data_IF_552393736649
#
_entry.id   IF_552393736649
#
_cell.length_a   1.000
_cell.length_b   1.000
_cell.length_c   1.000
_cell.angle_alpha   90.00
_cell.angle_beta   90.00
_cell.angle_gamma   90.00
#
_symmetry.space_group_name_H-M   'P 1'
#
loop_
_entity.id
_entity.type
_entity.pdbx_description
1 polymer ?
#
# COMPACT_ATOMS: atom_id res chain seq x y z
N UNK A 1 -22.01 6.45 -4.77
CA UNK A 1 -20.65 6.55 -4.45
C UNK A 1 -20.48 6.14 -6.61
N UNK A 2 -19.59 6.21 -6.90
CA UNK A 2 -18.78 6.97 -8.16
C UNK A 2 -18.10 4.99 -8.31
N UNK A 3 -18.54 3.96 -8.97
CA UNK A 3 -17.46 2.86 -8.76
C UNK A 3 -16.89 2.90 -9.69
N UNK A 4 -16.91 3.63 -10.70
CA UNK A 4 -15.68 3.94 -11.72
C UNK A 4 -14.38 4.62 -11.26
N UNK A 5 -15.09 5.73 -10.30
CA UNK A 5 -13.89 6.47 -10.04
C UNK A 5 -13.28 5.47 -9.14
N UNK A 6 -13.45 5.00 -7.81
CA UNK A 6 -12.85 3.90 -6.90
C UNK A 6 -12.21 2.72 -7.85
N UNK A 7 -12.72 1.96 -8.66
CA UNK A 7 -11.99 1.01 -9.35
C UNK A 7 -10.63 1.47 -10.27
N UNK A 8 -10.66 2.90 -10.93
CA UNK A 8 -9.52 3.73 -11.04
C UNK A 8 -8.41 3.78 -10.29
N UNK A 9 -8.98 4.39 -9.23
CA UNK A 9 -7.96 4.92 -7.67
C UNK A 9 -7.41 3.81 -7.39
N UNK A 10 -8.15 2.15 -7.28
CA UNK A 10 -7.56 0.97 -7.23
C UNK A 10 -6.37 0.33 -8.01
N UNK A 11 -6.60 0.44 -9.23
CA UNK A 11 -5.65 -0.22 -10.24
C UNK A 11 -4.82 0.64 -10.49
N UNK A 12 -4.83 2.16 -10.48
CA UNK A 12 -3.70 3.23 -10.66
C UNK A 12 -2.46 3.17 -9.11
N UNK A 13 -3.47 2.87 -8.22
CA UNK A 13 -3.03 2.67 -6.48
C UNK A 13 -1.49 1.68 -6.76
N UNK A 14 -2.20 0.23 -7.21
CA UNK A 14 -1.67 -0.81 -7.53
C UNK A 14 -0.35 -1.26 -7.88
N UNK A 15 -0.58 0.28 -9.91
CA UNK A 15 0.36 0.35 -10.64
C UNK A 15 1.73 1.24 -9.97
N UNK A 16 1.31 1.97 -9.25
CA UNK A 16 2.15 2.89 -8.48
C UNK A 16 2.76 2.39 -7.39
N UNK A 17 2.24 1.22 -6.57
CA UNK A 17 2.81 0.11 -5.46
C UNK A 17 3.73 -0.19 -6.78
N UNK A 18 3.27 -1.07 -7.82
CA UNK A 18 4.17 -2.11 -8.23
C UNK A 18 5.33 -1.08 -9.07
N UNK A 19 5.08 -0.35 -9.59
CA UNK A 19 6.41 1.06 -9.79
C UNK A 19 7.38 1.11 -8.83
N UNK A 20 7.02 1.79 -7.50
CA UNK A 20 7.70 2.08 -6.09
C UNK A 20 8.31 0.59 -5.93
N UNK A 21 8.24 -0.88 -6.12
CA UNK A 21 8.78 -1.78 -6.00
C UNK A 21 9.54 -2.22 -6.66
N UNK A 22 9.56 -2.00 -7.92
CA UNK A 22 10.53 -2.40 -8.97
C UNK A 22 11.76 -1.31 -9.12
N UNK A 23 11.37 0.04 -8.76
CA UNK A 23 11.98 0.85 -8.95
C UNK A 23 12.86 0.93 -7.97
N UNK A 24 11.92 0.86 -6.48
CA UNK A 24 13.05 0.42 -5.28
C UNK A 24 14.13 -0.68 -5.50
N UNK A 25 14.13 -1.78 -6.20
CA UNK A 25 14.66 -2.89 -6.61
C UNK A 25 15.55 -2.39 -7.18
N UNK A 26 15.52 -1.42 -8.24
CA UNK A 26 16.60 -1.18 -9.29
C UNK A 26 17.69 -0.22 -8.15
N UNK A 27 16.97 1.01 -7.82
CA UNK A 27 17.99 1.86 -7.26
C UNK A 27 18.20 1.59 -5.69
N UNK A 28 17.43 0.63 -5.04
CA UNK A 28 18.57 0.38 -3.21
C UNK A 28 19.64 -0.83 -3.96
N UNK A 29 19.26 -1.98 -5.03
CA UNK A 29 19.72 -2.90 -4.84
C UNK A 29 20.07 -3.37 -6.31
N UNK A 30 19.92 -2.60 -7.10
CA UNK A 30 20.86 -2.96 -8.38
C UNK A 30 20.21 -3.85 -9.09
N UNK A 31 19.09 -4.63 -8.59
CA UNK A 31 18.17 -5.68 -9.28
C UNK A 31 17.38 -5.30 -10.18
N UNK A 32 17.29 -6.13 -10.83
CA UNK A 32 16.05 -6.00 -11.85
C UNK A 32 15.05 -7.83 -11.83
N UNK A 33 13.29 -7.42 -11.46
CA UNK A 33 12.63 -8.07 -12.34
C UNK A 33 12.43 -8.82 -13.37
N UNK A 34 13.01 -9.53 -14.25
CA UNK A 34 13.06 -10.09 -15.24
C UNK A 34 12.19 -11.22 -15.36
N UNK A 35 11.38 -11.29 -16.97
CA UNK A 35 10.73 -12.77 -17.48
C UNK A 35 9.57 -13.17 -16.38
N UNK A 36 10.15 -14.73 -15.57
CA UNK A 36 8.92 -15.29 -14.88
C UNK A 36 8.49 -14.49 -13.58
N UNK A 37 9.87 -13.87 -13.09
CA UNK A 37 9.85 -12.85 -11.29
C UNK A 37 8.84 -11.87 -12.09
N UNK A 38 8.69 -11.27 -12.93
CA UNK A 38 7.73 -10.00 -13.11
C UNK A 38 6.73 -10.51 -13.23
N UNK A 39 6.42 -11.39 -13.94
CA UNK A 39 5.04 -11.99 -14.09
C UNK A 39 4.51 -13.00 -12.53
N UNK A 40 5.28 -13.24 -11.89
CA UNK A 40 5.16 -13.84 -10.48
C UNK A 40 4.67 -12.42 -10.04
N UNK A 41 5.49 -11.40 -9.78
CA UNK A 41 5.21 -10.29 -9.50
C UNK A 41 3.54 -9.36 -8.95
N UNK A 42 3.75 -9.49 -10.57
CA UNK A 42 2.09 -8.90 -11.26
C UNK A 42 1.20 -9.55 -10.47
N UNK A 43 1.08 -11.22 -10.81
CA UNK A 43 0.02 -11.75 -10.65
C UNK A 43 -0.21 -11.89 -9.15
N UNK A 44 0.49 -11.88 -8.31
CA UNK A 44 0.98 -12.22 -6.87
C UNK A 44 0.18 -10.61 -6.06
N UNK A 45 0.97 -10.01 -6.71
CA UNK A 45 0.57 -8.57 -5.45
C UNK A 45 -0.86 -8.05 -6.49
N UNK A 46 -1.78 -8.54 -7.41
CA UNK A 46 -2.39 -8.44 -8.40
C UNK A 46 -3.63 -8.93 -6.87
N UNK A 47 -3.46 -9.81 -7.35
CA UNK A 47 -4.32 -11.05 -6.34
C UNK A 47 -4.48 -10.29 -4.98
N UNK A 48 -3.35 -9.93 -4.14
CA UNK A 48 -3.23 -9.57 -2.85
C UNK A 48 -3.90 -8.32 -3.14
N UNK A 49 -3.55 -7.22 -3.72
CA UNK A 49 -4.32 -5.78 -4.37
C UNK A 49 -5.83 -5.70 -3.78
N UNK A 50 -6.50 -6.44 -5.07
CA UNK A 50 -7.86 -7.50 -4.93
C UNK A 50 -8.44 -7.23 -3.46
N UNK A 51 -7.84 -8.27 -2.65
CA UNK A 51 -8.35 -8.62 -1.50
C UNK A 51 -8.34 -7.22 -0.62
N UNK A 52 -6.98 -6.90 -0.17
CA UNK A 52 -6.55 -5.67 0.31
C UNK A 52 -7.23 -4.37 -0.06
N UNK A 53 -7.96 -4.13 -1.36
CA UNK A 53 -8.68 -3.16 -1.43
C UNK A 53 -9.52 -3.15 -0.66
N UNK A 54 -10.59 -4.15 -1.19
CA UNK A 54 -11.96 -4.38 -0.60
C UNK A 54 -12.10 -4.57 0.87
N UNK A 55 -11.39 -5.72 1.71
CA UNK A 55 -11.62 -5.87 3.20
C UNK A 55 -10.59 -5.34 4.10
N UNK A 56 -9.37 -4.06 3.48
CA UNK A 56 -8.66 -3.67 4.43
C UNK A 56 -8.85 -2.05 4.17
N UNK A 57 -8.22 -1.55 3.25
CA UNK A 57 -8.10 -0.23 2.86
C UNK A 57 -9.38 0.71 2.74
N UNK A 58 -10.57 -0.02 2.01
CA UNK A 58 -11.61 0.49 1.88
C UNK A 58 -12.73 0.69 3.17
N UNK A 59 -12.29 -0.44 4.09
CA UNK A 59 -12.73 -0.44 5.38
C UNK A 59 -12.10 1.04 6.32
N UNK A 60 -11.07 0.31 6.05
CA UNK A 60 -10.08 1.58 7.20
C UNK A 60 -10.98 2.74 6.87
N UNK A 61 -10.54 3.62 5.41
CA UNK A 61 -10.94 5.30 4.98
C UNK A 61 -12.23 5.05 5.34
N UNK A 62 -13.29 4.08 5.14
CA UNK A 62 -14.30 4.65 5.87
C UNK A 62 -14.86 4.61 6.93
N UNK A 63 -14.23 4.05 8.04
CA UNK A 63 -13.91 3.98 9.18
C UNK A 63 -12.99 5.56 9.81
N UNK A 64 -12.17 5.91 9.37
CA UNK A 64 -11.16 6.45 9.60
C UNK A 64 -12.61 8.28 9.30
N UNK A 65 -13.03 8.44 7.88
CA UNK A 65 -13.72 9.08 7.76
C UNK A 65 -15.17 9.61 9.04
N UNK A 66 -15.40 8.23 9.24
CA UNK A 66 -16.30 8.41 10.65
C UNK A 66 -15.50 8.98 11.92
N UNK A 67 -14.48 8.77 12.49
CA UNK A 67 -13.86 9.30 13.47
C UNK A 67 -13.19 10.74 13.12
N UNK A 68 -13.38 11.20 11.96
CA UNK A 68 -12.66 12.76 11.75
C UNK A 68 -14.32 13.34 11.05
N UNK A 69 -14.96 12.76 11.17
CA UNK A 69 -16.60 13.09 11.14
C UNK A 69 -16.59 14.08 9.70
N UNK A 70 -15.90 13.31 9.13
CA UNK A 70 -15.35 14.20 7.22
C UNK A 70 -14.43 13.88 6.94
N UNK A 71 -13.86 14.61 5.94
CA UNK A 71 -12.88 14.40 5.32
C UNK A 71 -11.06 15.24 5.76
N UNK A 72 -11.88 15.81 6.54
CA UNK A 72 -10.19 17.01 7.62
C UNK A 72 -9.58 16.16 8.52
N UNK A 73 -8.36 16.53 8.81
CA UNK A 73 -7.43 16.62 7.66
C UNK A 73 -7.44 15.74 6.40
N UNK A 74 -6.87 16.36 5.50
CA UNK A 74 -7.07 15.66 4.09
C UNK A 74 -5.83 14.26 4.43
N UNK A 75 -4.50 15.10 4.78
CA UNK A 75 -3.37 13.97 4.94
C UNK A 75 -3.56 12.93 5.52
N UNK A 76 -4.60 12.90 6.46
CA UNK A 76 -4.72 11.60 7.66
C UNK A 76 -5.17 10.74 6.81
N UNK A 77 -5.63 10.40 5.54
CA UNK A 77 -6.24 9.71 4.75
C UNK A 77 -4.74 8.96 3.88
N UNK A 78 -3.74 9.27 3.34
CA UNK A 78 -2.74 8.73 3.01
C UNK A 78 -1.99 7.92 3.96
N UNK A 79 -1.93 8.90 5.04
CA UNK A 79 -1.17 8.08 6.73
C UNK A 79 -1.37 7.02 6.85
N UNK A 80 -3.11 6.78 6.96
CA UNK A 80 -3.36 5.63 7.78
C UNK A 80 -3.63 4.50 6.79
N UNK A 81 -4.08 5.02 5.65
CA UNK A 81 -3.56 4.04 4.20
C UNK A 81 -2.22 3.05 4.47
N UNK A 82 -1.03 4.55 4.10
CA UNK A 82 -0.16 3.33 4.29
C UNK A 82 0.39 2.82 5.36
N UNK A 83 -0.07 3.20 6.85
CA UNK A 83 0.13 2.41 7.91
C UNK A 83 -0.65 1.31 8.27
N UNK A 84 -1.93 1.29 7.41
CA UNK A 84 -2.54 0.06 7.56
C UNK A 84 -2.03 -1.57 6.85
N UNK A 85 -0.79 -1.23 5.87
CA UNK A 85 0.37 -2.85 5.73
C UNK A 85 1.57 -2.21 6.51
N UNK A 86 2.05 -1.10 6.11
CA UNK A 86 3.19 -1.25 6.87
C UNK A 86 3.62 -1.88 8.61
N UNK A 87 2.49 -1.29 9.01
CA UNK A 87 2.35 -2.06 10.68
C UNK A 87 2.31 -3.38 11.00
N UNK A 88 1.44 -3.92 9.92
CA UNK A 88 1.40 -5.17 10.23
C UNK A 88 2.56 -5.97 8.99
N UNK A 89 2.78 -5.68 8.49
CA UNK A 89 4.38 -6.12 8.09
C UNK A 89 5.09 -5.79 8.72
N UNK A 90 5.13 -4.78 9.58
CA UNK A 90 6.38 -4.65 10.57
C UNK A 90 6.44 -6.01 11.20
N UNK A 91 5.12 -5.91 12.18
CA UNK A 91 4.90 -7.06 13.37
C UNK A 91 5.53 -8.32 12.84
N UNK A 92 4.95 -8.58 11.73
CA UNK A 92 5.29 -10.28 11.12
C UNK A 92 6.47 -10.16 11.32
N UNK A 93 6.84 -9.40 9.97
CA UNK A 93 8.44 -9.67 9.70
C UNK A 93 9.36 -9.89 11.29
N UNK A 94 9.09 -8.98 12.09
CA UNK A 94 9.86 -8.81 13.47
C UNK A 94 9.12 -10.10 14.56
N UNK A 95 7.99 -10.77 14.03
CA UNK A 95 7.63 -11.64 15.12
C UNK A 95 7.80 -12.90 14.49
N UNK A 96 8.12 -13.28 13.31
CA UNK A 96 7.93 -14.71 12.50
C UNK A 96 9.37 -14.77 12.09
N UNK A 97 10.19 -13.53 11.84
CA UNK A 97 11.63 -14.31 10.65
C UNK A 97 12.66 -14.72 11.94
N UNK A 98 12.32 -16.07 11.19
CA UNK A 98 13.19 -17.57 11.73
C UNK A 98 14.73 -17.58 11.64
N UNK A 99 15.53 -16.61 11.16
CA UNK A 99 16.61 -16.34 10.34
C UNK A 99 17.19 -15.93 11.83
N UNK A 100 17.07 -15.88 13.25
CA UNK A 100 18.17 -15.39 14.45
C UNK A 100 18.37 -13.79 14.35
N UNK A 101 17.70 -13.38 12.94
CA UNK A 101 18.15 -11.73 12.99
C UNK A 101 17.30 -11.51 14.46
N UNK A 102 17.84 -10.79 15.58
CA UNK A 102 17.13 -9.81 15.99
C UNK A 102 15.96 -8.85 15.33
N UNK A 103 15.07 -8.91 15.93
CA UNK A 103 13.37 -8.24 15.47
C UNK A 103 14.14 -6.67 14.52
N UNK A 104 15.25 -6.18 15.27
CA UNK A 104 15.37 -4.74 14.19
C UNK A 104 15.94 -5.39 12.91
N UNK A 105 16.72 -6.22 12.72
CA UNK A 105 17.60 -6.31 11.42
C UNK A 105 16.01 -6.92 10.18
N UNK A 106 15.17 -7.51 10.94
CA UNK A 106 13.86 -7.69 10.26
C UNK A 106 13.29 -7.24 9.30
N UNK A 107 13.26 -6.07 9.82
CA UNK A 107 12.46 -4.71 9.47
C UNK A 107 13.19 -3.89 8.64
N UNK A 108 14.69 -4.08 8.19
CA UNK A 108 15.18 -3.17 7.34
C UNK A 108 15.71 -4.71 6.91
N UNK A 109 15.26 -5.84 6.36
CA UNK A 109 15.80 -6.80 5.37
C UNK A 109 15.83 -6.27 3.53
N UNK A 110 15.94 -6.23 2.94
CA UNK A 110 15.75 -5.81 1.26
C UNK A 110 14.45 -6.19 1.06
N UNK A 111 13.55 -7.43 1.79
CA UNK A 111 12.42 -7.47 1.11
C UNK A 111 11.19 -6.52 2.06
N UNK A 112 11.63 -6.00 3.30
CA UNK A 112 11.22 -5.22 4.33
C UNK A 112 10.57 -4.05 3.57
N UNK A 113 12.04 -3.54 3.08
CA UNK A 113 12.29 -2.19 2.93
C UNK A 113 11.45 -1.82 1.38
N UNK A 114 11.13 -3.27 0.70
CA UNK A 114 10.25 -2.75 -0.61
C UNK A 114 8.93 -2.90 -0.85
N UNK A 115 8.92 -3.89 0.01
CA UNK A 115 7.14 -4.20 0.44
C UNK A 115 6.69 -2.45 1.14
N UNK A 116 8.01 -2.03 1.89
CA UNK A 116 7.40 -0.37 2.59
C UNK A 116 7.07 0.45 1.62
N UNK A 117 7.94 0.41 0.63
CA UNK A 117 8.17 1.58 -0.52
C UNK A 117 7.33 1.14 -1.09
N UNK A 118 6.42 -0.17 -1.88
CA UNK A 118 5.23 -0.53 -2.37
C UNK A 118 4.22 0.07 -1.34
N UNK A 119 3.73 -0.47 0.16
CA UNK A 119 2.75 0.26 0.83
C UNK A 119 2.63 1.88 1.26
N UNK A 120 3.65 2.67 1.18
CA UNK A 120 3.86 3.83 1.00
C UNK A 120 2.75 4.11 -0.05
N UNK A 121 3.75 4.12 -1.59
CA UNK A 121 3.10 4.87 -2.89
C UNK A 121 1.17 4.27 -2.82
N UNK A 122 1.09 2.60 -2.76
CA UNK A 122 -0.65 2.46 -2.45
C UNK A 122 -1.23 3.60 -1.48
N UNK A 123 -0.38 3.45 0.09
CA UNK A 123 -1.64 3.92 1.03
C UNK A 123 -1.52 5.31 0.22
N UNK A 124 -0.54 6.43 -0.45
CA UNK A 124 -0.54 7.42 -0.77
C UNK A 124 -1.48 7.98 -1.52
N UNK A 125 -1.51 7.00 -2.51
CA UNK A 125 -2.64 7.04 -3.89
C UNK A 125 -3.42 7.07 -4.05
N UNK A 126 -3.54 5.64 -3.31
CA UNK A 126 -5.20 5.26 -2.12
C UNK A 126 -5.96 6.47 -1.57
N UNK A 127 -5.05 6.67 -0.71
CA UNK A 127 -5.80 7.29 0.59
C UNK A 127 -6.30 9.07 -0.27
N UNK A 128 -5.51 9.39 -0.75
CA UNK A 128 -5.96 10.72 -1.59
C UNK A 128 -6.94 10.38 -2.78
N UNK A 129 -6.44 9.27 -3.36
CA UNK A 129 -7.65 8.95 -4.58
C UNK A 129 -9.17 8.54 -3.49
N UNK A 130 -9.20 8.09 -2.84
CA UNK A 130 -10.63 7.68 -1.59
C UNK A 130 -11.07 9.10 -1.55
N UNK A 131 -10.15 10.30 -0.78
CA UNK A 131 -10.35 11.54 -0.48
C UNK A 131 -11.28 12.35 -1.70
N UNK A 132 -10.72 11.86 -3.33
CA UNK A 132 -11.30 12.52 -4.15
C UNK A 132 -12.81 12.02 -4.81
N UNK A 133 -12.56 10.47 -4.29
CA UNK A 133 -13.69 9.79 -4.81
C UNK A 133 -15.05 10.26 -3.98
N UNK A 134 -15.28 10.14 -2.69
CA UNK A 134 -15.84 10.66 -1.91
C UNK A 134 -16.40 12.28 -1.19
N UNK A 135 -15.50 13.01 -1.67
CA UNK A 135 -15.35 14.43 -1.12
C UNK A 135 -16.45 15.01 -2.15
N UNK A 136 -18.11 15.07 -1.71
CA UNK A 136 -18.87 15.81 -2.19
C UNK A 136 -18.51 17.51 -2.57
N UNK A 137 -18.23 17.86 -3.59
CA UNK A 137 -17.80 19.35 -3.63
C UNK A 137 -17.24 20.15 -2.50
N UNK A 138 -15.69 20.45 -2.63
CA UNK A 138 -15.47 21.73 -2.72
C UNK A 138 -15.11 22.59 -3.59
N UNK A 139 -16.21 22.65 -4.74
CA UNK A 139 -16.82 23.86 -5.48
C UNK A 139 -17.69 24.38 -5.06
#
# INVERSE_FOLDING_TARGET
MNIRKLAIVCIVSWLLGVAAYLSSLYLIYGQTAGGSDLTAVLFWSFTAALFAFALIYLPIMFLLRRLLRGYKPVVAFPVVASLGFIIPTAFILGRFSTDGSGFLRSLISPEAVLFYCMFIAVGVSFGLGFVWCFRKGAI
#
